data_IF_552973217106
#
_entry.id   IF_552973217106
#
_cell.length_a   1.000
_cell.length_b   1.000
_cell.length_c   1.000
_cell.angle_alpha   90.00
_cell.angle_beta   90.00
_cell.angle_gamma   90.00
#
_symmetry.space_group_name_H-M   'P 1'
#
loop_
_entity.id
_entity.type
_entity.pdbx_description
1 polymer ?
#
# COMPACT_ATOMS: atom_id res chain seq x y z
N UNK A 1 5.95 -23.56 -21.50
CA UNK A 1 4.96 -23.72 -20.83
C UNK A 1 4.34 -22.55 -20.31
N UNK A 2 3.27 -22.41 -20.24
CA UNK A 2 2.64 -21.08 -20.00
C UNK A 2 2.38 -20.91 -18.41
N UNK A 3 3.94 -19.73 -18.48
CA UNK A 3 3.83 -19.29 -17.11
C UNK A 3 2.44 -18.86 -16.54
N UNK A 4 1.83 -19.60 -15.97
CA UNK A 4 1.05 -18.85 -14.80
C UNK A 4 1.23 -17.22 -14.35
N UNK A 5 0.48 -16.60 -14.77
CA UNK A 5 0.61 -15.28 -14.40
C UNK A 5 0.12 -14.97 -12.93
N UNK A 6 1.17 -14.19 -12.08
CA UNK A 6 0.69 -14.19 -10.56
C UNK A 6 -0.43 -13.56 -10.25
N UNK A 7 -1.39 -13.69 -10.12
CA UNK A 7 -2.78 -13.24 -10.03
C UNK A 7 -2.66 -11.82 -9.40
N UNK A 8 -3.18 -10.91 -9.81
CA UNK A 8 -3.11 -9.53 -9.19
C UNK A 8 -4.07 -9.53 -7.78
N UNK A 9 -4.36 -10.10 -6.89
CA UNK A 9 -4.51 -9.75 -5.87
C UNK A 9 -2.86 -10.56 -4.59
N UNK A 10 -2.37 -11.44 -5.19
CA UNK A 10 -1.18 -11.91 -4.76
C UNK A 10 -0.28 -10.69 -5.22
N UNK A 11 -0.35 -10.24 -6.00
CA UNK A 11 0.55 -9.25 -6.19
C UNK A 11 0.66 -7.83 -5.19
N UNK A 12 -0.85 -7.59 -5.23
CA UNK A 12 -1.37 -6.49 -4.32
C UNK A 12 -1.10 -6.82 -2.57
N UNK A 13 -1.02 -8.07 -2.26
CA UNK A 13 -0.68 -8.78 -0.97
C UNK A 13 1.28 -8.56 -1.16
N UNK A 14 1.70 -8.52 -1.74
CA UNK A 14 3.07 -8.15 -1.79
C UNK A 14 3.69 -6.74 -1.89
N UNK A 15 2.79 -5.89 -2.45
CA UNK A 15 2.76 -4.60 -2.56
C UNK A 15 2.87 -3.53 -1.28
N UNK A 16 1.84 -4.47 -0.40
CA UNK A 16 1.20 -4.26 1.11
C UNK A 16 2.45 -4.78 1.94
N UNK A 17 2.81 -5.71 1.66
CA UNK A 17 4.15 -6.44 2.50
C UNK A 17 5.51 -5.37 1.91
N UNK A 18 5.58 -4.70 0.65
CA UNK A 18 6.37 -4.10 0.73
C UNK A 18 6.28 -2.58 1.67
N UNK A 19 5.13 -1.88 1.60
CA UNK A 19 5.31 -0.76 1.80
C UNK A 19 4.81 -1.10 3.42
N UNK A 20 4.80 -1.66 4.14
CA UNK A 20 4.38 -1.76 5.66
C UNK A 20 5.80 -1.78 5.98
N UNK A 21 6.30 -1.42 6.89
CA UNK A 21 7.73 -1.71 8.12
C UNK A 21 7.47 -3.42 8.76
N UNK A 22 8.16 -4.10 9.18
CA UNK A 22 8.45 -5.43 9.60
C UNK A 22 8.46 -5.09 10.75
N UNK A 23 8.13 -4.04 11.42
CA UNK A 23 8.51 -3.85 12.78
C UNK A 23 8.92 -2.46 13.23
N UNK A 24 8.99 -2.61 14.66
CA UNK A 24 9.43 -1.15 15.44
C UNK A 24 11.08 -1.44 15.47
N UNK A 25 11.72 0.22 14.45
CA UNK A 25 12.83 0.26 14.05
C UNK A 25 13.49 -0.82 12.71
N UNK A 26 12.34 -1.03 12.14
CA UNK A 26 12.52 -1.28 10.40
C UNK A 26 13.45 0.18 9.68
N UNK A 27 14.28 -0.43 9.19
CA UNK A 27 15.44 1.13 8.94
C UNK A 27 14.59 1.43 7.60
N UNK A 28 14.12 0.29 6.61
CA UNK A 28 13.40 1.26 5.63
C UNK A 28 12.28 2.61 5.81
N UNK A 29 11.54 2.03 6.97
CA UNK A 29 10.22 3.24 7.21
C UNK A 29 11.28 4.32 7.93
N UNK A 30 12.50 4.04 8.65
CA UNK A 30 13.21 4.97 9.72
C UNK A 30 13.63 5.95 8.10
N UNK A 31 14.41 5.47 7.32
CA UNK A 31 14.61 6.42 6.22
C UNK A 31 13.57 7.26 5.33
N UNK A 32 12.13 6.51 5.17
CA UNK A 32 10.79 7.04 5.41
C UNK A 32 10.36 7.96 6.29
N UNK A 33 10.43 8.00 7.18
CA UNK A 33 10.52 9.00 8.06
C UNK A 33 11.21 10.11 8.29
N UNK A 34 12.55 10.23 7.59
CA UNK A 34 13.55 10.69 7.69
C UNK A 34 13.06 12.07 5.93
N UNK A 35 12.44 11.16 5.07
CA UNK A 35 11.71 12.05 3.98
C UNK A 35 10.83 13.04 3.94
N UNK A 36 9.87 12.13 4.87
CA UNK A 36 9.14 13.10 5.65
C UNK A 36 9.31 14.42 6.20
N UNK A 37 9.87 13.94 7.24
CA UNK A 37 10.63 15.43 8.25
C UNK A 37 11.50 16.13 7.21
N UNK A 38 12.81 15.77 6.18
CA UNK A 38 13.24 16.81 5.57
C UNK A 38 12.02 17.62 4.46
N UNK A 39 11.03 16.56 3.94
CA UNK A 39 10.13 17.07 2.95
C UNK A 39 9.59 18.73 3.80
N UNK A 40 9.02 19.16 4.64
CA UNK A 40 9.19 20.02 5.23
C UNK A 40 9.80 21.56 5.13
N UNK A 41 11.14 21.53 5.22
CA UNK A 41 12.52 21.89 5.41
C UNK A 41 13.11 22.00 3.85
N UNK A 42 12.70 21.34 3.07
CA UNK A 42 13.87 20.79 1.74
C UNK A 42 13.64 22.17 0.79
N UNK A 43 14.54 21.92 -0.16
CA UNK A 43 14.64 23.23 -1.04
C UNK A 43 13.88 22.42 -2.20
N UNK A 44 13.43 23.00 -3.20
CA UNK A 44 12.60 22.96 -4.25
C UNK A 44 12.86 21.64 -5.06
N UNK A 45 14.10 21.42 -5.32
CA UNK A 45 14.60 19.92 -6.05
C UNK A 45 14.18 18.92 -5.42
N UNK A 46 14.79 18.74 -4.01
CA UNK A 46 14.93 17.48 -3.07
C UNK A 46 13.06 17.80 -3.10
N UNK A 47 12.02 18.64 -3.15
CA UNK A 47 10.87 18.55 -2.81
C UNK A 47 10.23 17.89 -4.40
N UNK A 48 10.53 18.13 -5.36
CA UNK A 48 10.18 17.28 -6.53
C UNK A 48 10.54 15.61 -6.61
N UNK A 49 12.25 15.77 -6.12
CA UNK A 49 12.51 13.97 -5.96
C UNK A 49 11.46 13.24 -5.39
N UNK A 50 11.35 14.08 -3.87
CA UNK A 50 10.40 12.65 -2.86
C UNK A 50 9.02 13.24 -3.52
N UNK A 51 7.94 14.20 -4.43
CA UNK A 51 6.88 13.51 -4.89
C UNK A 51 6.81 12.98 -5.76
N UNK A 52 8.27 12.44 -6.37
CA UNK A 52 8.13 11.68 -7.92
C UNK A 52 8.17 10.12 -6.92
N UNK A 53 8.18 10.37 -6.19
CA UNK A 53 8.63 8.56 -5.18
C UNK A 53 7.30 8.36 -4.86
N UNK A 54 6.43 9.26 -4.20
CA UNK A 54 5.22 9.44 -3.57
C UNK A 54 4.74 9.15 -4.86
N UNK A 55 4.44 9.48 -5.95
CA UNK A 55 3.82 9.34 -6.82
C UNK A 55 3.74 8.07 -8.04
N UNK A 56 5.27 7.71 -7.84
CA UNK A 56 5.79 6.61 -8.26
C UNK A 56 4.86 4.94 -7.90
N UNK A 57 4.45 5.21 -6.21
CA UNK A 57 3.75 4.45 -5.17
C UNK A 57 2.34 4.86 -5.46
N UNK A 58 1.54 5.64 -6.05
CA UNK A 58 0.35 5.77 -6.38
C UNK A 58 0.53 5.22 -7.40
N UNK A 59 1.24 5.61 -8.92
CA UNK A 59 1.02 5.07 -9.76
C UNK A 59 0.51 3.61 -10.14
N UNK A 60 1.94 3.00 -9.66
CA UNK A 60 1.91 1.59 -9.51
C UNK A 60 0.86 0.84 -8.86
N UNK A 61 0.29 1.36 -7.81
CA UNK A 61 -1.20 0.92 -7.08
C UNK A 61 -1.87 0.79 -7.94
N UNK A 62 -2.33 1.95 -8.72
CA UNK A 62 -3.62 2.28 -9.78
C UNK A 62 -3.36 1.46 -11.19
N UNK A 63 -2.16 1.16 -11.37
CA UNK A 63 -2.19 0.31 -12.67
C UNK A 63 -2.28 -1.04 -12.18
N UNK A 64 -1.60 -1.74 -10.75
CA UNK A 64 -2.29 -2.74 -10.45
C UNK A 64 -3.64 -2.97 -10.08
N UNK A 65 -4.05 -1.80 -9.98
CA UNK A 65 -6.04 -2.17 -9.46
C UNK A 65 -6.83 -2.27 -10.67
N UNK A 66 -6.46 -1.52 -11.77
CA UNK A 66 -6.72 -1.20 -13.06
C UNK A 66 -6.47 -2.65 -13.79
N UNK A 67 -5.57 -3.43 -13.48
CA UNK A 67 -5.06 -4.72 -14.45
C UNK A 67 -5.65 -5.67 -13.71
N UNK A 68 -6.09 -5.90 -12.51
CA UNK A 68 -6.60 -6.56 -11.54
C UNK A 68 -8.53 -6.38 -11.80
N UNK A 69 -9.12 -5.70 -12.26
CA UNK A 69 -10.18 -4.86 -12.71
C UNK A 69 -10.34 -5.37 -14.26
N UNK A 70 -9.41 -5.18 -14.97
CA UNK A 70 -9.48 -5.60 -16.27
C UNK A 70 -9.51 -7.51 -17.12
N UNK A 71 -8.62 -7.77 -15.71
CA UNK A 71 -8.77 -8.96 -16.06
C UNK A 71 -10.26 -10.18 -15.23
N UNK A 72 -11.11 -9.60 -14.67
CA UNK A 72 -11.90 -9.78 -13.85
C UNK A 72 -11.92 -10.05 -12.49
N UNK A 73 -10.83 -10.13 -12.16
CA UNK A 73 -10.19 -10.65 -10.72
C UNK A 73 -10.91 -9.73 -9.97
N UNK A 74 -11.12 -8.37 -9.93
CA UNK A 74 -11.27 -7.72 -8.51
C UNK A 74 -12.56 -6.77 -9.54
N UNK A 75 -13.33 -6.50 -8.39
CA UNK A 75 -14.47 -5.53 -9.07
C UNK A 75 -13.96 -4.38 -9.42
N UNK A 76 -15.32 -3.68 -9.94
CA UNK A 76 -14.99 -2.51 -10.85
C UNK A 76 -15.09 -1.11 -9.79
N UNK A 77 -14.17 -0.82 -9.34
CA UNK A 77 -13.77 0.51 -8.70
C UNK A 77 -13.53 1.38 -9.04
N UNK A 78 -13.37 3.06 -8.69
CA UNK A 78 -12.43 4.19 -8.89
C UNK A 78 -10.87 3.70 -8.32
N UNK A 79 -10.16 3.46 -9.66
CA UNK A 79 -8.95 3.09 -9.12
C UNK A 79 -8.14 4.03 -8.90
N UNK A 80 -7.83 5.26 -8.96
CA UNK A 80 -7.41 6.47 -8.31
C UNK A 80 -7.99 6.75 -6.76
N UNK A 81 -9.28 7.04 -6.81
CA UNK A 81 -9.35 7.20 -5.68
C UNK A 81 -9.43 5.90 -4.73
N UNK A 82 -9.67 4.31 -5.11
CA UNK A 82 -9.31 3.67 -4.21
C UNK A 82 -7.91 3.59 -4.06
N UNK A 83 -6.93 3.56 -4.36
CA UNK A 83 -5.70 3.88 -4.54
C UNK A 83 -5.13 4.90 -3.29
N UNK A 84 -6.17 6.24 -3.13
CA UNK A 84 -5.81 7.28 -2.37
C UNK A 84 -6.04 6.61 -1.13
N UNK A 85 -7.14 6.57 -0.82
CA UNK A 85 -7.43 5.26 0.34
C UNK A 85 -6.68 4.22 1.05
N UNK A 86 -6.60 3.48 -0.15
CA UNK A 86 -5.51 2.31 0.66
C UNK A 86 -4.07 3.06 0.97
N UNK A 87 -3.55 3.99 0.34
CA UNK A 87 -2.61 4.19 0.43
C UNK A 87 -2.49 5.01 1.90
N UNK A 88 -3.61 6.20 2.09
CA UNK A 88 -3.70 6.59 3.65
C UNK A 88 -4.07 5.65 4.83
N UNK A 89 -4.52 4.21 4.39
CA UNK A 89 -4.94 3.37 5.60
C UNK A 89 -3.70 2.74 5.89
N UNK A 90 -2.88 2.51 4.65
CA UNK A 90 -1.06 2.10 5.11
C UNK A 90 -0.07 2.61 5.34
N UNK A 91 -0.45 4.26 5.30
CA UNK A 91 0.03 5.85 6.24
C UNK A 91 0.27 5.21 7.59
N UNK A 92 -1.08 5.29 8.01
CA UNK A 92 -1.72 5.09 9.25
C UNK A 92 -0.97 4.11 9.85
N UNK A 93 -1.16 3.00 9.59
CA UNK A 93 -0.90 1.57 10.39
C UNK A 93 0.64 1.38 10.11
N UNK A 94 1.46 1.98 9.28
CA UNK A 94 2.89 1.53 9.12
C UNK A 94 3.64 2.88 10.10
N UNK A 95 2.69 4.46 10.54
CA UNK A 95 2.81 4.97 11.43
C UNK A 95 2.80 3.96 12.73
N UNK A 96 2.09 3.27 13.12
CA UNK A 96 1.42 2.11 14.54
C UNK A 96 2.48 1.35 14.76
N UNK A 97 3.15 0.82 13.66
CA UNK A 97 3.62 -0.20 13.59
C UNK A 97 5.21 0.16 14.20
N UNK A 98 5.92 1.38 13.47
CA UNK A 98 7.37 1.99 13.80
C UNK A 98 6.82 2.95 14.90
N UNK A 99 6.02 3.48 15.35
CA UNK A 99 5.47 4.07 16.92
C UNK A 99 5.39 2.84 17.89
N UNK A 100 5.27 1.67 17.75
CA UNK A 100 5.41 0.64 18.62
C UNK A 100 3.93 0.54 19.47
N UNK A 101 3.10 0.95 18.98
CA UNK A 101 2.13 1.13 19.61
C UNK A 101 1.53 -0.26 20.68
N UNK A 102 1.37 -0.32 21.91
CA UNK A 102 0.80 -1.42 22.45
C UNK A 102 -0.13 -1.97 21.77
N UNK A 103 -0.68 -3.20 21.68
CA UNK A 103 -1.50 -3.84 21.10
C UNK A 103 -1.93 -3.90 19.28
N UNK A 104 -1.36 -3.18 18.74
CA UNK A 104 -0.63 -3.05 17.31
C UNK A 104 0.25 -3.82 17.10
N UNK A 105 0.34 -5.36 16.35
CA UNK A 105 1.69 -5.62 15.55
C UNK A 105 0.65 -5.93 13.83
N UNK A 106 2.11 -6.50 13.29
CA UNK A 106 1.95 -6.35 11.62
C UNK A 106 1.06 -7.84 11.57
N UNK A 107 1.09 -8.79 12.12
CA UNK A 107 0.30 -9.91 11.84
C UNK A 107 -1.33 -9.10 11.86
N UNK A 108 -1.82 -8.24 12.60
CA UNK A 108 -2.80 -8.07 12.95
C UNK A 108 -3.33 -6.47 12.15
N UNK A 109 -2.21 -6.10 11.50
CA UNK A 109 -2.40 -4.73 10.52
C UNK A 109 -2.50 -5.94 9.17
N UNK A 110 -1.65 -6.39 8.72
CA UNK A 110 -1.66 -7.47 7.59
C UNK A 110 -3.50 -7.90 7.38
N UNK A 111 -3.76 -8.40 8.74
CA UNK A 111 -5.48 -8.87 8.81
C UNK A 111 -6.17 -7.72 8.58
N UNK A 112 -6.32 -6.76 9.27
CA UNK A 112 -7.25 -5.05 8.71
C UNK A 112 -7.04 -4.77 7.27
N UNK A 113 -5.66 -4.88 6.82
CA UNK A 113 -5.43 -4.42 5.54
C UNK A 113 -5.90 -5.42 4.63
N UNK A 114 -5.62 -6.49 4.70
CA UNK A 114 -6.43 -8.05 3.60
C UNK A 114 -7.93 -8.13 4.26
N UNK A 115 -8.80 -7.59 5.14
CA UNK A 115 -10.27 -7.65 5.08
C UNK A 115 -10.82 -6.47 4.49
N UNK A 116 -10.21 -5.33 4.44
CA UNK A 116 -10.66 -3.83 3.64
C UNK A 116 -10.14 -4.42 2.20
N UNK A 117 -8.90 -4.95 1.62
CA UNK A 117 -8.76 -5.13 0.50
C UNK A 117 -10.09 -6.40 -0.11
N UNK A 118 -10.23 -7.42 0.54
CA UNK A 118 -10.97 -8.69 0.27
C UNK A 118 -12.81 -7.59 0.00
N UNK A 119 -13.30 -7.08 1.11
CA UNK A 119 -14.70 -6.63 1.24
C UNK A 119 -14.95 -5.62 0.19
N UNK A 120 -13.66 -4.94 -0.14
CA UNK A 120 -13.74 -3.81 -0.92
C UNK A 120 -13.33 -4.30 -3.05
N UNK A 121 -12.64 -5.19 -2.74
CA UNK A 121 -12.43 -5.63 -4.22
C UNK A 121 -13.18 -7.12 -4.82
N UNK A 122 -13.10 -8.04 -3.76
CA UNK A 122 -13.57 -9.14 -4.36
C UNK A 122 -14.80 -9.49 -4.12
N UNK A 123 -15.67 -10.08 -5.06
CA UNK A 123 -17.02 -10.50 -5.19
C UNK A 123 -17.35 -10.76 -4.02
N UNK A 124 -18.86 -9.96 -3.35
CA UNK A 124 -19.65 -10.87 -3.00
C UNK A 124 -19.78 -12.46 -3.01
N UNK A 125 -19.18 -13.74 -2.32
CA UNK A 125 -19.47 -14.84 -2.27
C UNK A 125 -21.10 -15.19 -2.17
N UNK A 126 -21.59 -15.25 -3.67
CA UNK A 126 -22.96 -16.00 -3.66
C UNK A 126 -22.72 -16.89 -2.83
N UNK A 127 -24.08 -16.89 -1.81
CA UNK A 127 -24.13 -18.10 -0.91
C UNK A 127 -25.37 -19.17 -2.13
#
# INVERSE_FOLDING_TARGET
MLSRQVPARERLDAFVDLYLPDGHRDPRWTLWLEVWNRSTTADDETRVRQRELELAWHRDLVALLAEGISRGEFRAVDADRFAVRTRALLDGFGTYLVVGLPGIDREQVLGHVGEHLDTSLLPASSI
#
